data_IF_096660824913
#
_entry.id   IF_096660824913
#
_cell.length_a   1.000
_cell.length_b   1.000
_cell.length_c   1.000
_cell.angle_alpha   90.00
_cell.angle_beta   90.00
_cell.angle_gamma   90.00
#
_symmetry.space_group_name_H-M   'P 1'
#
loop_
_entity.id
_entity.type
_entity.pdbx_description
1 polymer ?
#
# COMPACT_ATOMS: atom_id res chain seq x y z
N UNK A 1 -6.97 -1.45 -7.00
CA UNK A 1 -7.72 -0.09 -7.29
C UNK A 1 -6.39 0.88 -7.53
N UNK A 2 -6.33 2.15 -7.87
CA UNK A 2 -4.53 2.53 -7.57
C UNK A 2 -5.32 3.87 -6.69
N UNK A 3 -4.31 3.98 -5.77
CA UNK A 3 -4.13 5.47 -4.68
C UNK A 3 -3.77 6.30 -5.35
N UNK A 4 -3.35 6.70 -6.31
CA UNK A 4 -3.24 7.97 -7.39
C UNK A 4 -4.02 8.90 -8.76
N UNK A 5 -4.74 7.90 -9.17
CA UNK A 5 -5.59 7.89 -10.58
C UNK A 5 -6.88 8.15 -10.13
N UNK A 6 -7.75 7.17 -9.21
CA UNK A 6 -8.74 7.13 -9.25
C UNK A 6 -9.50 7.73 -7.89
N UNK A 7 -8.60 8.60 -6.76
CA UNK A 7 -8.98 8.84 -5.87
C UNK A 7 -9.35 10.06 -5.74
N UNK A 8 -8.49 10.96 -6.70
CA UNK A 8 -8.18 12.06 -6.76
C UNK A 8 -6.76 12.72 -6.15
N UNK A 9 -6.23 13.82 -6.23
CA UNK A 9 -4.52 13.79 -6.75
C UNK A 9 -3.75 12.98 -5.58
N UNK A 10 -2.85 12.64 -5.73
CA UNK A 10 -1.88 12.09 -4.88
C UNK A 10 -1.40 12.32 -3.49
N UNK A 11 -1.92 11.83 -2.84
CA UNK A 11 -2.00 12.35 -1.21
C UNK A 11 -0.15 12.14 -1.01
N UNK A 12 0.41 12.58 0.02
CA UNK A 12 1.83 12.98 0.36
C UNK A 12 2.16 11.63 0.73
N UNK A 13 3.28 10.69 0.21
CA UNK A 13 4.08 9.15 0.79
C UNK A 13 3.55 9.01 1.82
N UNK A 14 4.14 9.48 2.80
CA UNK A 14 3.74 8.91 3.76
C UNK A 14 2.46 8.92 4.56
N UNK A 15 1.22 9.94 4.05
CA UNK A 15 -0.19 9.49 4.36
C UNK A 15 -0.72 8.07 3.72
N UNK A 16 -0.09 7.86 2.69
CA UNK A 16 -0.32 6.55 2.03
C UNK A 16 -0.02 5.56 2.40
N UNK A 17 1.38 5.88 2.83
CA UNK A 17 2.34 4.01 3.81
C UNK A 17 1.79 4.07 4.57
N UNK A 18 0.86 5.29 5.79
CA UNK A 18 0.23 5.20 7.00
C UNK A 18 -0.79 4.71 6.68
N UNK A 19 -1.46 5.07 5.76
CA UNK A 19 -3.22 3.87 5.68
C UNK A 19 -3.17 2.44 5.36
N UNK A 20 -1.89 2.20 4.10
CA UNK A 20 -1.68 0.81 4.59
C UNK A 20 -1.10 0.00 5.39
N UNK A 21 -0.78 0.64 6.27
CA UNK A 21 -0.37 0.35 7.38
C UNK A 21 -1.48 0.05 8.74
N UNK A 22 -2.43 1.15 8.60
CA UNK A 22 -3.90 0.96 9.35
C UNK A 22 -4.85 -0.07 8.61
N UNK A 23 -4.15 -0.41 7.27
CA UNK A 23 -5.27 -1.47 6.60
C UNK A 23 -5.11 -2.41 7.09
N UNK A 24 -3.74 -2.80 7.20
CA UNK A 24 -3.23 -4.14 7.46
C UNK A 24 -3.10 -4.23 8.76
N UNK A 25 -3.33 -3.54 10.41
CA UNK A 25 -3.56 -3.38 11.26
C UNK A 25 -4.93 -3.71 11.87
N UNK A 26 -5.84 -3.35 10.66
CA UNK A 26 -7.27 -4.04 11.22
C UNK A 26 -7.56 -4.49 10.37
N UNK A 27 -6.61 -5.50 10.08
CA UNK A 27 -6.94 -7.14 9.43
C UNK A 27 -7.12 -7.28 8.00
N UNK A 28 -6.60 -6.10 7.06
CA UNK A 28 -6.57 -6.35 5.70
C UNK A 28 -5.56 -7.22 5.05
N UNK A 29 -5.85 -8.27 4.69
CA UNK A 29 -4.21 -9.21 4.62
C UNK A 29 -4.49 -9.55 2.64
N UNK A 30 -4.73 -8.32 2.35
CA UNK A 30 -4.98 -8.60 0.94
C UNK A 30 -4.72 -7.48 -0.04
N UNK A 31 -4.02 -6.91 -0.62
CA UNK A 31 -3.12 -5.83 -1.24
C UNK A 31 -3.29 -6.18 -2.33
N UNK A 32 -4.34 -5.38 -3.44
CA UNK A 32 -4.03 -5.50 -5.48
C UNK A 32 -3.33 -4.27 -5.68
N UNK A 33 -2.58 -4.40 -6.51
CA UNK A 33 -1.85 -3.64 -6.72
C UNK A 33 -1.34 -3.89 -8.63
N UNK A 34 -1.23 -2.91 -9.41
CA UNK A 34 -0.88 -3.11 -10.76
C UNK A 34 0.12 -2.25 -11.45
N UNK A 35 1.05 -2.01 -12.30
CA UNK A 35 1.71 -0.28 -13.32
C UNK A 35 -0.08 0.14 -13.60
N UNK A 36 -0.88 -0.44 -13.92
CA UNK A 36 -2.20 0.25 -14.56
C UNK A 36 -2.84 1.08 -13.46
N UNK A 37 -3.03 1.39 -12.25
CA UNK A 37 -3.29 1.74 -11.20
C UNK A 37 -2.53 3.03 -10.78
N UNK A 38 -1.31 3.21 -11.60
CA UNK A 38 -0.24 4.03 -11.00
C UNK A 38 1.12 4.19 -11.89
N UNK A 39 1.27 4.14 -13.12
CA UNK A 39 2.27 3.86 -13.90
C UNK A 39 3.23 4.00 -12.92
N UNK A 40 3.93 2.78 -12.86
CA UNK A 40 5.23 2.35 -11.95
C UNK A 40 5.10 3.03 -10.40
N UNK A 41 4.30 3.39 -10.07
CA UNK A 41 4.27 4.21 -8.59
C UNK A 41 4.03 3.22 -7.54
N UNK A 42 2.82 2.81 -7.37
CA UNK A 42 1.82 2.26 -6.30
C UNK A 42 2.58 1.08 -6.21
N UNK A 43 3.27 -0.17 -6.87
CA UNK A 43 4.06 -1.39 -6.72
C UNK A 43 5.33 -0.90 -5.47
N UNK A 44 6.15 0.55 -6.17
CA UNK A 44 7.28 0.84 -5.75
C UNK A 44 6.48 1.28 -3.82
N UNK A 45 5.17 2.21 -3.60
CA UNK A 45 4.93 2.57 -2.56
C UNK A 45 4.46 1.50 -1.90
N UNK A 46 4.20 0.58 -2.33
CA UNK A 46 3.61 -0.90 -2.03
C UNK A 46 4.92 -1.57 -1.28
N UNK A 47 5.81 -1.84 -2.07
CA UNK A 47 7.25 -1.94 -1.71
C UNK A 47 7.73 -1.47 -0.26
N UNK A 48 7.88 -0.63 -0.18
CA UNK A 48 8.17 0.67 0.69
C UNK A 48 7.32 0.48 2.21
N UNK A 49 6.15 0.46 2.39
CA UNK A 49 4.77 0.21 3.32
C UNK A 49 5.59 -1.04 4.02
N UNK A 50 5.72 -2.23 3.08
CA UNK A 50 5.55 -3.22 3.34
C UNK A 50 7.03 -3.75 3.80
N UNK A 51 8.12 -3.19 3.59
CA UNK A 51 9.31 -2.99 4.19
C UNK A 51 9.56 -2.29 5.74
N UNK A 52 8.66 -1.54 5.76
CA UNK A 52 8.39 -0.40 7.05
C UNK A 52 7.66 -1.71 8.10
N UNK A 53 6.88 -2.30 8.16
CA UNK A 53 6.17 -3.06 8.81
C UNK A 53 6.69 -4.46 8.89
N UNK A 54 7.82 -4.80 9.81
CA UNK A 54 8.29 -6.02 10.47
C UNK A 54 7.08 -6.77 10.53
N UNK A 55 7.57 -8.26 10.27
CA UNK A 55 7.06 -9.12 10.83
C UNK A 55 5.40 -9.49 10.14
N UNK A 56 4.59 -8.84 9.15
CA UNK A 56 3.08 -9.00 8.92
C UNK A 56 3.09 -10.08 7.45
N UNK A 57 4.21 -9.95 6.53
CA UNK A 57 4.27 -11.55 6.05
C UNK A 57 4.30 -12.98 6.56
N UNK A 58 5.02 -12.69 7.98
CA UNK A 58 5.08 -13.94 8.51
C UNK A 58 3.81 -13.84 9.62
N UNK A 59 2.92 -13.08 10.19
CA UNK A 59 1.80 -12.75 10.68
C UNK A 59 0.70 -12.78 10.13
N UNK A 60 0.81 -12.64 8.33
CA UNK A 60 -0.53 -12.13 8.18
C UNK A 60 -0.33 -13.09 6.30
N UNK A 61 0.41 -14.12 6.22
CA UNK A 61 0.78 -14.21 4.50
C UNK A 61 0.55 -13.60 3.19
N UNK A 62 0.85 -11.85 4.15
CA UNK A 62 1.18 -11.07 2.97
C UNK A 62 2.53 -10.67 1.70
#
# INVERSE_FOLDING_TARGET
MGMSTFYGPPKPESDMITLIHHAIDTGVTFLDTSDMYGPHTNEILLGKALKAGSGWRDKYGI
#
